data_IF_976621215230
#
_entry.id   IF_976621215230
#
_cell.length_a   1.000
_cell.length_b   1.000
_cell.length_c   1.000
_cell.angle_alpha   90.00
_cell.angle_beta   90.00
_cell.angle_gamma   90.00
#
_symmetry.space_group_name_H-M   'P 1'
#
loop_
_entity.id
_entity.type
_entity.pdbx_description
1 polymer ?
#
# COMPACT_ATOMS: atom_id res chain seq x y z
N UNK A 1 -13.97 -4.14 -12.34
CA UNK A 1 -12.85 -4.44 -11.61
C UNK A 1 -13.20 -4.26 -9.84
N UNK A 2 -12.46 -4.80 -8.86
CA UNK A 2 -13.19 -4.91 -7.36
C UNK A 2 -14.29 -4.70 -6.99
N UNK A 3 -14.97 -5.93 -7.90
CA UNK A 3 -16.44 -6.44 -7.19
C UNK A 3 -17.26 -7.75 -7.45
N UNK A 4 -15.84 -8.19 -7.23
CA UNK A 4 -15.93 -9.49 -6.65
C UNK A 4 -15.69 -9.42 -5.17
N UNK A 5 -16.17 -10.86 -4.09
CA UNK A 5 -16.25 -10.50 -2.95
C UNK A 5 -14.95 -11.18 -2.16
N UNK A 6 -14.57 -10.99 -1.19
CA UNK A 6 -13.45 -11.75 -0.81
C UNK A 6 -13.16 -13.19 0.01
N UNK A 7 -13.06 -14.41 -0.44
CA UNK A 7 -13.58 -15.72 0.22
C UNK A 7 -11.99 -16.18 0.67
N UNK A 8 -12.13 -16.26 1.92
CA UNK A 8 -11.04 -16.43 2.72
C UNK A 8 -10.76 -17.56 2.50
N UNK A 9 -11.91 -18.65 2.46
CA UNK A 9 -11.82 -20.49 2.24
C UNK A 9 -11.52 -20.45 1.42
N UNK A 10 -11.83 -20.08 -0.08
CA UNK A 10 -11.65 -20.13 -1.42
C UNK A 10 -9.78 -19.85 -1.38
N UNK A 11 -9.21 -18.67 -1.47
CA UNK A 11 -7.95 -18.20 -1.03
C UNK A 11 -7.09 -19.31 -0.35
N UNK A 12 -7.38 -20.02 0.91
CA UNK A 12 -6.58 -20.68 1.46
C UNK A 12 -6.52 -22.16 0.45
N UNK A 13 -7.83 -22.67 0.00
CA UNK A 13 -7.70 -23.94 -1.07
C UNK A 13 -7.59 -23.84 -2.54
N UNK A 14 -7.30 -22.48 -2.81
CA UNK A 14 -5.81 -21.66 -4.01
C UNK A 14 -4.35 -21.80 -3.41
N UNK A 15 -4.51 -21.39 -2.98
CA UNK A 15 -3.42 -21.27 -2.18
C UNK A 15 -2.11 -22.68 -1.50
N UNK A 16 -3.55 -23.26 -1.16
CA UNK A 16 -2.94 -24.89 -0.90
C UNK A 16 -2.57 -25.70 -2.33
N UNK A 17 -3.67 -25.58 -2.81
CA UNK A 17 -3.42 -26.33 -4.92
C UNK A 17 -2.70 -25.96 -5.55
N UNK A 18 -1.81 -24.22 -5.22
CA UNK A 18 -1.25 -23.68 -6.00
C UNK A 18 0.46 -23.94 -5.49
N UNK A 19 0.58 -24.69 -4.30
CA UNK A 19 1.73 -25.05 -3.43
C UNK A 19 2.09 -24.53 -2.31
N UNK A 20 2.11 -23.09 -1.88
CA UNK A 20 2.52 -22.21 -1.62
C UNK A 20 3.42 -22.86 -0.51
N UNK A 21 2.60 -23.35 0.41
CA UNK A 21 3.50 -23.72 1.77
C UNK A 21 4.67 -24.55 1.39
N UNK A 22 5.02 -25.15 0.19
CA UNK A 22 5.99 -25.94 0.48
C UNK A 22 6.29 -25.91 -1.20
N UNK A 23 6.44 -24.55 -1.63
CA UNK A 23 6.93 -23.85 -3.12
C UNK A 23 7.99 -22.82 -2.74
N UNK A 24 9.33 -22.37 -3.34
CA UNK A 24 10.23 -21.72 -3.20
C UNK A 24 9.59 -19.82 -3.40
N UNK A 25 10.20 -19.15 -2.73
CA UNK A 25 9.94 -18.09 -3.81
C UNK A 25 10.13 -17.72 -4.57
N UNK A 26 10.88 -18.39 -5.37
CA UNK A 26 10.95 -18.30 -6.82
C UNK A 26 9.98 -19.12 -8.02
N UNK A 27 9.18 -19.81 -7.17
CA UNK A 27 8.53 -20.99 -7.88
C UNK A 27 7.02 -20.43 -7.75
N UNK A 28 6.62 -19.49 -6.51
CA UNK A 28 5.66 -18.49 -6.06
C UNK A 28 5.62 -16.70 -7.04
N UNK A 29 6.61 -16.28 -7.05
CA UNK A 29 6.80 -15.10 -8.25
C UNK A 29 7.23 -15.54 -9.01
N UNK A 30 6.69 -15.83 -10.20
CA UNK A 30 6.98 -15.98 -11.43
C UNK A 30 8.22 -15.02 -12.32
N UNK A 31 7.83 -13.90 -11.65
CA UNK A 31 8.44 -12.81 -12.57
C UNK A 31 9.68 -12.78 -11.66
N UNK A 32 10.71 -13.60 -10.44
CA UNK A 32 11.76 -13.16 -10.31
C UNK A 32 12.38 -14.13 -11.03
N UNK A 33 11.73 -15.59 -11.03
CA UNK A 33 12.58 -16.66 -12.22
C UNK A 33 12.56 -15.51 -13.63
N UNK A 34 11.88 -14.95 -14.10
CA UNK A 34 12.06 -13.96 -15.39
C UNK A 34 13.01 -13.13 -15.14
N UNK A 35 13.44 -12.30 -14.13
CA UNK A 35 13.93 -11.26 -13.75
C UNK A 35 13.08 -10.00 -14.53
N UNK A 36 12.00 -9.50 -14.17
CA UNK A 36 11.22 -8.30 -15.34
C UNK A 36 9.96 -8.75 -14.23
N UNK A 37 9.56 -7.33 -14.02
CA UNK A 37 8.00 -6.94 -13.68
C UNK A 37 7.38 -7.52 -14.65
N UNK A 38 6.34 -7.63 -14.44
CA UNK A 38 4.96 -8.18 -15.10
C UNK A 38 4.63 -6.93 -15.78
N UNK A 39 3.79 -6.88 -17.21
CA UNK A 39 3.47 -5.66 -18.23
C UNK A 39 2.36 -5.25 -17.23
N UNK A 40 1.57 -5.70 -16.98
CA UNK A 40 0.43 -5.33 -16.13
C UNK A 40 0.56 -4.36 -14.82
N UNK A 41 1.74 -4.72 -14.34
CA UNK A 41 2.36 -3.92 -13.37
C UNK A 41 3.23 -2.52 -13.60
N UNK A 42 3.37 -2.23 -14.92
CA UNK A 42 3.94 -1.15 -14.55
C UNK A 42 3.32 -0.43 -15.09
N UNK A 43 3.86 0.48 -14.28
CA UNK A 43 3.30 2.31 -13.99
C UNK A 43 3.27 3.12 -15.43
N UNK A 44 4.26 2.93 -16.11
CA UNK A 44 3.85 3.63 -17.35
C UNK A 44 2.65 3.21 -18.00
N UNK A 45 2.01 5.08 -18.58
CA UNK A 45 0.89 4.83 -19.05
C UNK A 45 -0.32 4.77 -18.41
N UNK A 46 -0.39 4.22 -16.99
CA UNK A 46 -1.52 4.45 -16.28
C UNK A 46 -2.04 5.77 -15.92
N UNK A 47 -3.17 5.79 -16.83
CA UNK A 47 -4.09 7.25 -16.34
C UNK A 47 -4.55 7.37 -15.13
N UNK A 48 -5.15 6.01 -14.89
CA UNK A 48 -5.88 6.30 -13.43
C UNK A 48 -5.88 4.77 -12.90
N UNK A 49 -5.88 4.48 -11.41
CA UNK A 49 -6.42 3.41 -10.46
C UNK A 49 -7.91 3.56 -9.92
N UNK A 50 -8.87 2.89 -10.11
CA UNK A 50 -9.82 3.23 -9.50
C UNK A 50 -10.07 2.26 -8.35
N UNK A 51 -10.91 3.14 -7.34
CA UNK A 51 -11.52 2.10 -6.33
C UNK A 51 -12.98 2.96 -6.51
N UNK A 52 -14.11 1.99 -6.82
CA UNK A 52 -15.54 2.83 -7.30
C UNK A 52 -16.85 1.70 -6.40
N UNK A 53 -17.23 2.26 -6.23
CA UNK A 53 -18.61 1.40 -5.48
C UNK A 53 -19.27 0.49 -6.74
N UNK A 54 -19.79 -0.63 -5.84
CA UNK A 54 -20.51 -1.14 -7.01
C UNK A 54 -21.70 -1.93 -5.97
N UNK A 55 -22.37 -2.45 -6.54
CA UNK A 55 -23.82 -3.08 -5.97
C UNK A 55 -23.15 -4.12 -4.64
N UNK A 56 -21.59 -5.07 -4.89
CA UNK A 56 -21.49 -5.77 -4.51
C UNK A 56 -20.19 -5.00 -2.94
N UNK A 57 -20.18 -3.80 -3.38
CA UNK A 57 -19.07 -2.91 -2.65
C UNK A 57 -19.84 -1.53 -2.59
N UNK A 58 -21.03 -1.08 -2.01
CA UNK A 58 -21.92 -0.21 -2.45
C UNK A 58 -20.77 1.11 -1.67
N UNK A 59 -19.73 1.13 -0.89
CA UNK A 59 -18.98 1.72 0.35
C UNK A 59 -17.55 1.33 0.43
N UNK A 60 -17.05 1.47 -1.11
CA UNK A 60 -15.58 1.35 -1.27
C UNK A 60 -14.72 2.42 0.02
N UNK A 61 -13.61 1.08 0.17
CA UNK A 61 -12.40 1.89 1.04
C UNK A 61 -11.61 1.44 0.64
N UNK A 62 -10.69 2.47 -0.21
CA UNK A 62 -9.83 2.71 -0.50
C UNK A 62 -8.40 2.48 0.22
N UNK A 63 -7.46 1.43 0.13
CA UNK A 63 -6.39 1.22 0.71
C UNK A 63 -5.18 1.02 0.12
N UNK A 64 -4.12 1.77 -0.31
CA UNK A 64 -3.44 1.29 -0.66
C UNK A 64 -1.82 0.58 0.31
N UNK A 65 -0.93 -0.54 -0.04
CA UNK A 65 -0.38 -0.77 0.50
C UNK A 65 1.18 -1.12 -0.39
N UNK A 66 2.39 -0.06 -0.35
CA UNK A 66 3.42 0.13 -0.56
C UNK A 66 4.06 -1.20 0.00
N UNK A 67 5.17 -1.97 -0.37
CA UNK A 67 5.62 -2.98 0.15
C UNK A 67 7.25 -2.49 -0.39
N UNK A 68 8.29 -2.38 0.04
CA UNK A 68 9.95 -2.21 0.01
C UNK A 68 10.04 -4.06 -0.59
N UNK A 69 10.69 -3.81 -1.78
CA UNK A 69 10.74 -5.02 -2.41
C UNK A 69 12.46 -5.21 -2.72
N UNK A 70 12.91 -4.40 -2.41
CA UNK A 70 14.61 -4.06 -2.00
C UNK A 70 15.61 -5.19 -1.86
N UNK A 71 16.85 -5.28 -1.94
CA UNK A 71 17.83 -6.26 -0.88
C UNK A 71 17.73 -6.42 0.60
N UNK A 72 17.45 -5.19 1.28
CA UNK A 72 17.72 -4.97 2.47
C UNK A 72 16.99 -5.67 3.55
N UNK A 73 15.16 -5.71 2.74
CA UNK A 73 14.19 -6.68 3.09
C UNK A 73 14.19 -7.88 3.15
N UNK A 74 15.06 -8.88 2.48
CA UNK A 74 15.74 -10.16 2.42
C UNK A 74 14.50 -10.78 2.15
N UNK A 75 14.20 -11.69 2.94
CA UNK A 75 12.55 -12.65 2.83
C UNK A 75 11.16 -12.21 3.99
N UNK A 76 11.14 -10.67 3.70
CA UNK A 76 9.61 -10.13 4.48
C UNK A 76 9.01 -9.72 3.63
N UNK A 77 9.56 -9.45 2.88
CA UNK A 77 8.31 -9.19 1.59
C UNK A 77 7.67 -10.27 0.78
N UNK A 78 8.63 -11.38 0.69
CA UNK A 78 8.29 -12.66 0.90
C UNK A 78 6.67 -13.24 1.60
N UNK A 79 7.25 -13.04 2.73
CA UNK A 79 6.76 -13.81 3.63
C UNK A 79 5.18 -12.81 3.81
N UNK A 80 4.89 -11.61 3.92
CA UNK A 80 3.74 -10.37 3.89
C UNK A 80 2.76 -11.38 2.79
N UNK A 81 4.34 -11.02 1.18
CA UNK A 81 2.88 -11.52 0.48
C UNK A 81 2.32 -13.48 0.93
N UNK A 82 3.32 -14.28 1.41
CA UNK A 82 2.39 -15.67 1.12
C UNK A 82 1.74 -15.84 2.54
N UNK A 83 1.44 -15.04 3.56
CA UNK A 83 1.00 -14.89 5.16
C UNK A 83 0.46 -14.12 5.55
N UNK A 84 1.05 -12.75 4.92
CA UNK A 84 0.76 -11.52 5.72
C UNK A 84 -0.62 -11.03 5.24
N UNK A 85 -0.69 -10.78 3.87
CA UNK A 85 -1.77 -10.06 3.06
C UNK A 85 -2.96 -11.33 2.78
N UNK A 86 -3.03 -12.16 2.57
CA UNK A 86 -4.54 -12.98 3.24
C UNK A 86 -4.76 -12.65 4.49
N UNK A 87 -4.32 -12.91 5.44
CA UNK A 87 -5.38 -12.43 6.91
C UNK A 87 -5.05 -11.08 7.22
N UNK A 88 -4.68 -10.12 6.50
CA UNK A 88 -5.00 -8.92 6.32
C UNK A 88 -6.42 -8.37 5.73
N UNK A 89 -6.28 -8.79 4.55
CA UNK A 89 -7.71 -8.48 4.27
C UNK A 89 -9.06 -9.24 4.53
N UNK A 90 -9.26 -10.46 4.95
CA UNK A 90 -9.93 -11.31 6.00
C UNK A 90 -10.13 -10.78 7.27
N UNK A 91 -9.10 -10.03 7.80
CA UNK A 91 -9.06 -9.48 9.07
C UNK A 91 -9.50 -8.15 9.23
N UNK A 92 -9.47 -7.62 8.11
CA UNK A 92 -9.95 -6.09 7.58
C UNK A 92 -11.57 -6.30 7.68
N UNK A 93 -11.85 -6.67 6.93
CA UNK A 93 -13.36 -7.42 6.82
C UNK A 93 -14.48 -7.49 8.26
N UNK A 94 -13.49 -8.64 9.01
CA UNK A 94 -14.03 -9.01 9.96
C UNK A 94 -13.47 -8.07 11.26
N UNK A 95 -13.28 -7.12 11.07
CA UNK A 95 -13.09 -5.59 11.86
C UNK A 95 -14.04 -4.89 11.71
N UNK A 96 -14.55 -4.96 10.99
CA UNK A 96 -15.65 -4.07 10.97
C UNK A 96 -15.55 -3.12 9.12
N UNK A 97 -15.04 -3.34 8.58
CA UNK A 97 -14.64 -2.96 7.16
C UNK A 97 -15.23 -3.50 6.35
N UNK A 98 -16.09 -3.09 5.45
CA UNK A 98 -17.41 -3.99 5.04
C UNK A 98 -16.72 -4.24 3.87
N UNK A 99 -16.27 -2.82 3.08
CA UNK A 99 -15.74 -3.06 1.61
C UNK A 99 -14.89 -2.23 1.01
N UNK A 100 -13.70 -2.76 1.72
CA UNK A 100 -12.36 -2.86 1.33
C UNK A 100 -11.35 -3.13 0.18
N UNK A 101 -10.86 -2.21 -0.36
CA UNK A 101 -10.45 -2.46 -2.11
C UNK A 101 -8.91 -2.05 -1.73
N UNK A 102 -8.03 -2.78 -1.70
CA UNK A 102 -6.47 -2.73 -1.54
C UNK A 102 -6.15 -2.83 -2.75
N UNK A 103 -5.19 -2.00 -2.79
CA UNK A 103 -3.92 -1.75 -3.86
C UNK A 103 -2.44 -2.05 -3.24
N UNK A 104 -2.30 -2.71 -4.35
CA UNK A 104 -0.46 -3.12 -3.89
C UNK A 104 0.24 -2.18 -4.78
N UNK A 105 1.31 -1.93 -4.14
CA UNK A 105 2.78 -1.58 -4.91
C UNK A 105 4.10 -2.14 -4.49
N UNK A 106 4.42 -2.36 -5.17
CA UNK A 106 6.15 -3.11 -4.94
C UNK A 106 6.78 -1.80 -5.20
N UNK A 107 7.83 -1.41 -4.01
CA UNK A 107 8.39 0.13 -4.32
C UNK A 107 10.28 -0.91 -4.34
N UNK A 108 11.11 -0.55 -5.42
CA UNK A 108 12.46 -0.12 -5.31
C UNK A 108 12.95 0.66 -4.87
N UNK A 109 14.29 0.93 -5.99
CA UNK A 109 15.18 2.18 -5.93
C UNK A 109 15.20 3.03 -7.40
N UNK A 110 14.41 4.80 -7.42
CA UNK A 110 14.31 4.79 -8.84
C UNK A 110 15.92 5.20 -9.14
N UNK A 111 16.80 5.12 -8.21
CA UNK A 111 18.51 5.54 -9.02
C UNK A 111 18.64 3.88 -9.08
N UNK A 112 18.59 3.01 -8.89
CA UNK A 112 19.36 1.53 -9.42
C UNK A 112 18.58 0.69 -9.66
N UNK A 113 17.37 0.55 -9.74
CA UNK A 113 16.66 -0.61 -10.03
C UNK A 113 15.89 -0.39 -11.32
N UNK A 114 15.85 -1.59 -11.66
CA UNK A 114 15.21 -1.61 -13.22
C UNK A 114 13.84 -1.06 -13.39
N UNK A 115 12.85 -1.80 -12.11
CA UNK A 115 11.00 -1.59 -11.98
C UNK A 115 11.10 -1.31 -10.21
N UNK A 116 11.51 0.55 -9.98
CA UNK A 116 11.54 0.84 -8.53
C UNK A 116 10.17 1.40 -8.39
N UNK A 117 9.10 1.14 -9.52
CA UNK A 117 7.71 0.88 -9.23
C UNK A 117 7.04 0.08 -9.56
N UNK A 118 6.25 -0.88 -9.36
CA UNK A 118 5.21 -1.89 -10.09
C UNK A 118 3.64 -1.63 -8.95
N UNK A 119 2.68 -1.61 -9.79
CA UNK A 119 1.05 -0.99 -9.86
C UNK A 119 0.19 -1.49 -9.89
N UNK A 120 -0.59 -2.39 -8.70
CA UNK A 120 -1.69 -3.20 -9.22
C UNK A 120 -2.48 -2.43 -9.05
N UNK A 121 -3.68 -3.14 -9.41
CA UNK A 121 -4.92 -2.08 -9.24
C UNK A 121 -5.62 -2.53 -7.47
N UNK A 122 -6.81 -1.53 -7.55
CA UNK A 122 -7.99 -1.75 -6.11
C UNK A 122 -8.43 -3.20 -6.68
N UNK A 123 -8.44 -3.75 -5.89
CA UNK A 123 -9.20 -5.05 -5.91
C UNK A 123 -9.73 -5.02 -4.48
N UNK A 124 -11.27 -5.41 -4.34
CA UNK A 124 -11.95 -6.57 -3.17
C UNK A 124 -11.94 -7.95 -3.17
N UNK A 125 -11.70 -8.72 -4.40
CA UNK A 125 -11.54 -10.08 -4.58
C UNK A 125 -10.58 -10.42 -3.91
N UNK A 126 -10.01 -12.21 -3.72
CA UNK A 126 -9.11 -12.64 -3.02
C UNK A 126 -8.44 -13.02 -4.63
N UNK A 127 -9.30 -13.63 -5.89
CA UNK A 127 -8.51 -14.00 -6.89
C UNK A 127 -7.17 -12.85 -7.33
N UNK A 128 -7.92 -12.15 -7.62
CA UNK A 128 -7.08 -10.59 -8.25
C UNK A 128 -6.39 -10.06 -7.45
N UNK A 129 -6.13 -9.96 -5.97
CA UNK A 129 -5.46 -10.05 -5.29
C UNK A 129 -3.91 -11.01 -5.14
N UNK A 130 -4.92 -12.11 -5.41
CA UNK A 130 -3.50 -13.16 -5.22
C UNK A 130 -2.57 -13.11 -6.77
N UNK A 131 -3.46 -12.45 -7.71
CA UNK A 131 -2.68 -12.45 -8.95
C UNK A 131 -1.91 -11.42 -8.86
N UNK A 132 -2.00 -10.19 -8.48
CA UNK A 132 -0.90 -9.03 -8.21
C UNK A 132 -0.39 -9.18 -6.97
N UNK A 133 0.00 -9.64 -6.46
CA UNK A 133 1.04 -10.28 -5.40
C UNK A 133 2.15 -11.28 -6.07
N UNK A 134 1.60 -12.29 -6.84
CA UNK A 134 2.36 -13.18 -6.85
C UNK A 134 2.52 -12.37 -8.52
N UNK A 135 2.44 -11.66 -9.35
CA UNK A 135 2.89 -10.88 -10.49
C UNK A 135 3.92 -10.14 -9.77
N UNK A 136 4.46 -9.94 -8.55
CA UNK A 136 5.55 -8.64 -8.11
C UNK A 136 6.76 -9.36 -8.34
N UNK A 137 7.70 -8.57 -8.96
CA UNK A 137 8.92 -9.05 -8.94
C UNK A 137 9.94 -8.47 -7.92
N UNK A 138 10.34 -9.01 -7.08
CA UNK A 138 11.32 -9.21 -6.61
C UNK A 138 12.80 -8.76 -6.65
N UNK A 139 13.31 -7.30 -7.37
CA UNK A 139 14.57 -7.17 -7.77
C UNK A 139 15.13 -7.59 -6.96
N UNK A 140 15.66 -7.40 -5.85
CA UNK A 140 16.25 -7.41 -4.45
C UNK A 140 17.72 -6.76 -4.68
N UNK A 141 17.53 -5.51 -5.35
CA UNK A 141 18.20 -4.71 -5.41
C UNK A 141 18.54 -3.38 -4.63
N UNK A 142 18.96 -2.49 -4.48
CA UNK A 142 18.96 -1.63 -3.60
C UNK A 142 20.26 -0.59 -3.96
N UNK A 143 20.48 0.37 -3.59
CA UNK A 143 21.58 1.41 -4.00
C UNK A 143 22.55 1.89 -2.57
N UNK A 144 23.98 2.04 -2.80
CA UNK A 144 24.23 3.10 -1.62
C UNK A 144 23.67 4.45 -1.30
N UNK A 145 22.72 4.84 -1.86
CA UNK A 145 22.18 6.18 -1.87
C UNK A 145 21.32 6.74 -0.66
N UNK A 146 21.61 5.80 0.12
CA UNK A 146 21.01 6.68 1.78
C UNK A 146 19.26 6.43 1.72
N UNK A 147 18.75 6.19 0.99
CA UNK A 147 17.47 6.02 0.83
C UNK A 147 16.82 5.60 -0.22
N UNK A 148 15.17 4.77 -0.10
CA UNK A 148 14.50 4.29 -1.06
C UNK A 148 13.01 5.45 -1.76
N UNK A 149 12.74 4.85 -2.89
CA UNK A 149 11.59 5.27 -3.57
C UNK A 149 10.38 5.32 -2.91
N UNK A 150 10.09 5.47 -1.32
CA UNK A 150 8.71 5.50 -0.75
C UNK A 150 7.81 6.52 -1.47
N UNK A 151 8.35 7.84 -1.69
CA UNK A 151 8.05 8.91 -2.68
C UNK A 151 7.25 8.71 -3.85
N UNK A 152 7.69 7.72 -4.38
CA UNK A 152 6.55 7.16 -5.75
C UNK A 152 5.43 6.50 -5.56
N UNK A 153 5.24 6.09 -4.28
CA UNK A 153 3.80 5.61 -3.72
C UNK A 153 2.72 7.04 -3.52
N UNK A 154 3.52 7.76 -2.68
CA UNK A 154 2.59 9.75 -2.68
C UNK A 154 2.43 9.68 -3.92
N UNK A 155 3.64 10.27 -5.13
CA UNK A 155 3.15 10.67 -6.50
C UNK A 155 1.95 9.71 -7.09
N UNK A 156 2.35 8.38 -7.01
CA UNK A 156 1.00 7.53 -7.88
C UNK A 156 -0.45 7.89 -6.91
N UNK A 157 -0.44 7.74 -5.45
CA UNK A 157 -1.87 7.83 -4.17
C UNK A 157 -2.31 9.37 -4.79
N UNK A 158 -1.40 10.83 -5.09
CA UNK A 158 -1.59 11.46 -5.20
C UNK A 158 -2.02 12.01 -6.65
N UNK A 159 -1.37 11.18 -8.01
CA UNK A 159 -2.18 11.53 -9.40
C UNK A 159 -2.44 10.94 -10.14
N UNK A 160 -2.34 9.33 -9.67
CA UNK A 160 -2.70 8.34 -10.73
C UNK A 160 -3.74 7.61 -9.70
N UNK A 161 -4.69 7.94 -8.60
CA UNK A 161 -5.42 7.21 -8.42
C UNK A 161 -6.98 7.93 -8.55
N UNK A 162 -8.14 7.52 -8.44
CA UNK A 162 -9.36 8.08 -8.34
C UNK A 162 -10.39 6.93 -7.31
N UNK A 163 -10.84 7.56 -6.30
CA UNK A 163 -11.63 6.67 -5.10
C UNK A 163 -13.16 7.74 -5.38
N UNK A 164 -14.09 6.76 -5.49
CA UNK A 164 -15.39 7.14 -5.04
C UNK A 164 -15.79 7.06 -3.62
N UNK A 165 -14.96 7.16 -1.99
CA UNK A 165 -14.63 7.09 -1.34
C UNK A 165 -14.41 8.79 -0.94
N UNK A 166 -13.26 9.22 -1.44
CA UNK A 166 -12.95 10.73 -1.82
C UNK A 166 -13.88 11.66 -2.61
N UNK A 167 -13.99 11.25 -3.84
CA UNK A 167 -14.86 12.20 -4.55
C UNK A 167 -16.34 12.00 -4.24
N UNK A 168 -17.00 11.57 -4.03
CA UNK A 168 -18.50 11.35 -3.20
C UNK A 168 -18.72 11.57 -1.90
N UNK A 169 -17.78 11.02 -0.96
CA UNK A 169 -17.82 10.96 0.12
C UNK A 169 -17.11 11.72 1.14
N UNK A 170 -16.29 12.62 0.72
CA UNK A 170 -15.06 13.05 0.87
C UNK A 170 -14.09 12.17 1.96
N UNK A 171 -14.25 10.99 2.01
CA UNK A 171 -13.33 10.44 2.51
C UNK A 171 -12.13 9.89 2.35
N UNK A 172 -10.76 10.64 2.88
CA UNK A 172 -9.47 9.84 2.43
C UNK A 172 -9.34 8.23 2.32
N UNK A 173 -8.60 7.67 1.72
CA UNK A 173 -8.49 6.36 1.51
C UNK A 173 -7.02 6.64 2.81
N UNK A 174 -6.73 5.28 2.80
CA UNK A 174 -5.20 5.22 3.57
C UNK A 174 -4.22 4.50 2.62
N UNK A 175 -3.12 4.81 3.61
CA UNK A 175 -2.01 4.87 2.54
C UNK A 175 -0.82 4.15 3.03
N UNK A 176 -0.26 3.10 3.41
CA UNK A 176 0.64 2.09 3.43
C UNK A 176 2.52 2.46 3.00
N UNK A 177 3.34 2.46 3.61
CA UNK A 177 5.35 2.10 3.05
C UNK A 177 5.12 1.37 3.73
N UNK A 178 6.00 0.27 3.69
CA UNK A 178 6.39 -0.22 4.80
C UNK A 178 7.68 -1.18 3.92
N UNK A 179 9.30 -0.84 4.83
CA UNK A 179 9.87 -1.00 4.75
C UNK A 179 11.41 -0.10 5.24
N UNK A 180 13.02 -0.32 5.43
CA UNK A 180 13.48 -0.03 6.54
C UNK A 180 14.75 0.74 6.21
N UNK A 181 14.39 1.37 5.07
CA UNK A 181 15.30 3.03 4.90
C UNK A 181 14.35 4.15 4.95
N UNK A 182 15.34 4.96 4.74
CA UNK A 182 14.98 6.57 4.86
C UNK A 182 14.13 6.68 3.23
N UNK A 183 13.44 7.88 3.28
CA UNK A 183 13.13 8.30 2.23
C UNK A 183 14.09 9.47 1.50
N UNK A 184 14.25 8.42 -0.02
CA UNK A 184 14.65 9.59 -0.47
C UNK A 184 13.86 11.09 -0.97
N UNK A 185 15.27 12.35 -1.01
CA UNK A 185 14.50 13.69 -0.68
C UNK A 185 13.86 14.18 -1.67
N UNK A 186 14.11 13.81 -2.95
CA UNK A 186 13.71 14.56 -4.35
C UNK A 186 13.14 13.46 -5.26
N UNK A 187 12.05 13.65 -6.02
CA UNK A 187 11.56 12.81 -6.83
C UNK A 187 12.13 14.05 -8.48
N UNK A 188 12.68 13.71 -8.68
CA UNK A 188 13.25 14.29 -10.80
C UNK A 188 12.47 14.55 -11.83
N UNK A 189 11.73 15.30 -12.22
CA UNK A 189 10.69 15.14 -13.60
C UNK A 189 11.40 14.23 -14.66
N UNK A 190 12.45 14.12 -14.55
CA UNK A 190 12.91 13.11 -15.51
C UNK A 190 12.54 11.57 -15.07
N UNK A 191 12.50 10.89 -13.95
CA UNK A 191 12.47 9.97 -13.65
C UNK A 191 11.03 9.56 -13.51
N UNK A 192 9.72 10.51 -13.27
CA UNK A 192 8.51 10.37 -13.21
C UNK A 192 8.16 10.56 -14.93
N UNK A 193 8.84 10.73 -15.81
CA UNK A 193 8.73 10.77 -17.35
C UNK A 193 9.30 9.06 -17.30
N UNK A 194 10.44 9.04 -16.42
CA UNK A 194 10.70 7.06 -17.07
C UNK A 194 10.07 6.02 -16.35
N UNK A 195 9.41 6.60 -15.14
CA UNK A 195 8.71 5.78 -15.06
C UNK A 195 7.10 5.45 -15.58
N UNK A 196 5.91 6.62 -14.92
CA UNK A 196 5.22 6.79 -15.61
C UNK A 196 4.76 6.48 -16.73
N UNK A 197 5.74 7.76 -17.87
CA UNK A 197 5.61 8.16 -18.89
C UNK A 197 5.22 9.33 -18.82
N UNK A 198 4.48 10.45 -18.28
CA UNK A 198 4.02 11.97 -17.78
C UNK A 198 4.78 12.20 -16.88
N UNK A 199 5.58 13.77 -17.25
CA UNK A 199 6.08 14.03 -15.77
C UNK A 199 6.67 15.67 -16.06
N UNK A 200 6.00 16.70 -15.64
CA UNK A 200 7.12 18.04 -16.24
C UNK A 200 7.64 18.59 -15.12
N UNK A 201 7.26 18.44 -13.38
CA UNK A 201 7.83 18.97 -11.99
C UNK A 201 8.30 17.85 -11.60
N UNK A 202 9.72 18.32 -10.67
CA UNK A 202 10.25 17.35 -9.94
C UNK A 202 9.79 18.21 -8.64
N UNK A 203 9.46 16.88 -7.97
CA UNK A 203 8.94 17.19 -6.21
C UNK A 203 10.13 16.74 -5.32
N UNK A 204 10.08 17.58 -4.00
CA UNK A 204 10.54 17.12 -3.19
C UNK A 204 9.36 16.18 -2.05
N UNK A 205 10.23 15.14 -1.27
CA UNK A 205 9.61 14.10 -0.65
C UNK A 205 8.07 14.91 0.29
N UNK A 206 8.57 16.35 0.83
CA UNK A 206 7.45 17.44 1.67
C UNK A 206 6.62 16.97 0.72
N UNK A 207 6.43 18.28 -0.37
CA UNK A 207 5.29 18.08 -1.14
C UNK A 207 4.31 16.83 -1.52
N UNK A 208 5.30 15.95 -2.16
CA UNK A 208 4.69 14.62 -2.05
C UNK A 208 3.76 14.02 -1.22
N UNK A 209 3.78 14.19 -0.03
CA UNK A 209 3.29 13.88 1.23
C UNK A 209 2.34 14.91 1.45
N UNK A 210 2.73 16.00 1.38
CA UNK A 210 1.25 16.70 1.23
C UNK A 210 0.47 16.74 0.37
N UNK A 211 1.06 16.54 -1.15
CA UNK A 211 -0.23 16.44 -1.90
C UNK A 211 -1.36 14.91 -1.61
N UNK A 212 -0.10 13.71 -1.42
CA UNK A 212 -1.05 12.83 -0.96
C UNK A 212 -2.08 12.76 0.15
N UNK A 213 -1.56 13.63 1.23
CA UNK A 213 -2.29 13.51 2.56
C UNK A 213 -3.59 14.14 2.04
N UNK A 214 -3.78 15.18 0.90
CA UNK A 214 -4.68 15.40 0.71
C UNK A 214 -6.15 14.53 0.02
N UNK A 215 -5.91 13.41 -0.12
CA UNK A 215 -6.58 11.96 -0.74
C UNK A 215 -6.56 11.08 0.50
N UNK A 216 -5.56 10.75 1.16
CA UNK A 216 -5.16 9.90 2.20
C UNK A 216 -4.59 9.76 3.40
N UNK A 217 -4.84 9.31 4.10
CA UNK A 217 -4.22 9.34 5.31
C UNK A 217 -2.80 8.29 5.28
N UNK A 218 -2.06 9.06 5.46
CA UNK A 218 -0.42 8.61 5.21
C UNK A 218 0.28 7.92 6.06
N UNK A 219 0.41 6.78 6.49
CA UNK A 219 1.62 5.69 6.87
C UNK A 219 2.61 5.29 6.34
N UNK A 220 3.79 5.27 7.51
CA UNK A 220 4.79 4.30 7.24
C UNK A 220 5.04 3.11 8.27
N UNK A 221 5.42 1.91 8.11
CA UNK A 221 5.75 1.26 9.01
C UNK A 221 7.44 0.70 8.98
N UNK A 222 8.05 1.35 9.68
CA UNK A 222 9.76 1.07 9.83
C UNK A 222 9.91 -0.43 10.63
N UNK A 223 10.65 -1.27 9.57
CA UNK A 223 10.75 -2.43 10.40
C UNK A 223 11.72 -2.26 11.13
N UNK A 224 12.49 -2.68 12.25
CA UNK A 224 13.52 -2.61 13.02
C UNK A 224 14.82 -3.04 12.88
N UNK A 225 14.62 -4.32 11.57
CA UNK A 225 15.88 -5.73 11.59
C UNK A 225 16.91 -5.35 11.61
N UNK A 226 17.54 -4.01 11.33
CA UNK A 226 18.73 -3.30 11.30
C UNK A 226 19.21 -2.43 12.07
N UNK A 227 20.82 -2.51 12.37
CA UNK A 227 21.17 -0.22 12.83
C UNK A 227 20.25 0.14 11.67
N UNK A 228 20.39 0.41 10.56
CA UNK A 228 20.11 1.10 9.39
C UNK A 228 18.57 2.02 9.67
N UNK A 229 17.73 0.59 9.47
CA UNK A 229 15.93 0.62 9.94
C UNK A 229 16.12 1.66 11.59
N UNK A 230 17.13 1.36 12.35
CA UNK A 230 16.83 2.14 13.44
C UNK A 230 17.33 3.56 13.41
N UNK A 231 18.30 3.83 12.12
CA UNK A 231 18.68 4.89 12.38
C UNK A 231 17.68 6.07 11.42
N UNK A 232 16.47 5.36 10.54
CA UNK A 232 16.35 5.80 9.33
C UNK A 232 14.75 6.28 10.83
N UNK A 233 14.24 5.77 11.32
CA UNK A 233 13.20 5.66 12.04
C UNK A 233 12.86 7.34 12.75
N UNK A 234 14.22 8.00 12.97
CA UNK A 234 13.89 9.41 13.47
C UNK A 234 13.36 10.03 12.25
N UNK A 235 13.95 10.11 10.82
CA UNK A 235 13.78 10.70 10.18
C UNK A 235 12.50 10.56 9.71
N UNK A 236 12.05 9.37 9.54
CA UNK A 236 10.52 9.16 9.23
C UNK A 236 9.70 9.76 10.10
N UNK A 237 9.93 9.54 11.86
CA UNK A 237 8.70 10.10 12.45
C UNK A 237 9.68 12.10 12.52
N UNK A 238 10.27 12.61 11.71
CA UNK A 238 10.38 13.78 11.27
C UNK A 238 9.10 14.35 10.35
N UNK A 239 8.94 13.28 9.65
CA UNK A 239 8.12 13.42 8.38
C UNK A 239 6.35 13.20 8.79
N UNK A 240 6.52 12.06 9.17
CA UNK A 240 4.75 11.89 9.76
C UNK A 240 4.47 12.02 10.96
N UNK A 241 5.41 12.08 11.89
CA UNK A 241 5.20 11.95 13.27
C UNK A 241 4.49 10.55 13.71
N UNK A 242 3.27 10.81 14.42
CA UNK A 242 2.44 9.35 15.27
C UNK A 242 2.25 8.54 13.94
N UNK A 243 2.00 8.92 12.67
CA UNK A 243 1.95 7.81 11.31
C UNK A 243 2.98 7.44 11.25
N UNK A 244 4.44 7.46 11.72
CA UNK A 244 5.22 6.67 11.31
C UNK A 244 5.05 5.56 12.29
N UNK A 245 5.46 4.11 12.46
CA UNK A 245 5.45 3.50 13.22
C UNK A 245 6.51 2.74 13.46
N UNK A 246 7.37 2.01 14.20
CA UNK A 246 8.60 1.53 14.02
C UNK A 246 7.91 0.39 14.81
N UNK A 247 8.44 -0.82 14.01
CA UNK A 247 8.01 -2.50 13.89
C UNK A 247 9.21 -3.26 14.33
N UNK A 248 9.25 -3.88 15.10
CA UNK A 248 10.46 -5.26 15.25
C UNK A 248 10.00 -6.43 15.02
N UNK A 249 9.09 -7.01 14.47
CA UNK A 249 8.64 -8.24 13.90
C UNK A 249 7.49 -8.15 12.98
N UNK A 250 8.37 -8.26 12.05
CA UNK A 250 7.27 -8.16 10.31
C UNK A 250 6.38 -9.04 10.35
N UNK A 251 5.99 -9.95 11.36
CA UNK A 251 4.88 -10.74 11.55
C UNK A 251 3.89 -10.07 12.30
N UNK A 252 4.13 -9.20 12.41
CA UNK A 252 3.38 -8.40 13.20
C UNK A 252 2.50 -7.02 12.37
N UNK A 253 2.93 -7.23 11.34
CA UNK A 253 2.98 -5.24 10.42
C UNK A 253 1.05 -5.99 10.10
N UNK A 254 1.05 -7.12 9.57
CA UNK A 254 -1.10 -7.02 9.15
C UNK A 254 -1.12 -6.90 9.66
N UNK A 255 -1.40 -7.16 11.37
CA UNK A 255 -2.14 -7.04 12.59
C UNK A 255 -2.07 -5.21 12.72
N UNK A 256 -1.23 -4.83 12.68
CA UNK A 256 -0.98 -3.16 13.05
C UNK A 256 -1.98 -2.43 11.71
N UNK A 257 -1.23 -3.06 10.41
CA UNK A 257 -2.66 -2.16 9.52
C UNK A 257 -3.99 -2.57 9.63
N UNK A 258 -4.44 -3.43 9.50
CA UNK A 258 -5.40 -4.06 10.27
C UNK A 258 -6.43 -3.19 11.34
N UNK A 259 -5.26 -3.28 12.30
CA UNK A 259 -5.72 -2.14 13.55
C UNK A 259 -5.68 -0.79 12.90
N UNK A 260 -5.38 -0.07 12.21
CA UNK A 260 -4.95 1.60 11.73
C UNK A 260 -6.21 1.00 10.99
N UNK A 261 -6.50 0.52 9.88
CA UNK A 261 -7.74 0.74 8.68
C UNK A 261 -8.95 0.58 9.73
N UNK A 262 -9.03 -0.39 10.72
CA UNK A 262 -10.23 -0.72 11.65
C UNK A 262 -10.65 0.38 12.44
N UNK A 263 -9.80 0.77 13.20
CA UNK A 263 -9.60 2.48 13.66
C UNK A 263 -9.86 3.42 12.61
N UNK A 264 -9.34 3.88 11.95
CA UNK A 264 -9.33 5.27 10.74
C UNK A 264 -11.02 4.90 10.56
N UNK A 265 -11.48 3.62 10.17
CA UNK A 265 -12.89 3.29 9.85
C UNK A 265 -14.14 3.73 10.64
N UNK A 266 -13.76 3.36 12.29
CA UNK A 266 -14.66 3.31 13.31
C UNK A 266 -14.81 4.94 13.51
N UNK A 267 -13.50 5.43 13.72
CA UNK A 267 -13.53 6.90 13.76
C UNK A 267 -14.12 7.53 13.41
N UNK A 268 -13.91 7.52 11.88
CA UNK A 268 -14.74 8.11 10.84
C UNK A 268 -16.33 7.96 10.74
N UNK A 269 -17.00 6.73 10.67
CA UNK A 269 -18.27 6.72 11.01
C UNK A 269 -19.00 6.78 12.52
N UNK A 270 -18.62 6.30 13.24
CA UNK A 270 -19.06 6.89 14.35
C UNK A 270 -18.65 8.85 15.25
N UNK A 271 -17.29 9.36 14.67
CA UNK A 271 -17.14 10.28 15.54
C UNK A 271 -17.55 11.48 14.60
N UNK A 272 -18.62 10.75 13.54
CA UNK A 272 -19.63 12.41 13.02
C UNK A 272 -21.10 12.33 13.30
N UNK A 273 -21.52 11.08 14.33
CA UNK A 273 -22.39 11.02 14.80
C UNK A 273 -22.45 12.11 15.99
N UNK A 274 -21.69 11.87 16.54
CA UNK A 274 -21.79 12.91 18.43
C UNK A 274 -21.60 14.10 17.86
N UNK A 275 -21.51 14.47 17.00
CA UNK A 275 -21.39 16.11 16.77
C UNK A 275 -22.78 16.57 16.00
N UNK A 276 -23.77 15.77 15.88
CA UNK A 276 -25.47 15.63 15.25
C UNK A 276 -26.03 15.80 16.56
N UNK A 277 -26.09 16.14 17.74
CA UNK A 277 -27.66 15.99 18.62
C UNK A 277 -26.77 16.75 20.09
N UNK A 278 -27.11 17.61 19.78
CA UNK A 278 -27.20 18.65 21.40
C UNK A 278 -27.55 19.64 21.31
N UNK A 279 -27.88 20.30 20.17
CA UNK A 279 -28.03 21.96 20.02
C UNK A 279 -29.62 22.30 19.74
N UNK A 280 -31.05 21.68 19.95
CA UNK A 280 -32.06 21.93 19.95
C UNK A 280 -33.18 21.07 21.47
N UNK A 281 -32.35 21.73 22.07
CA UNK A 281 -33.50 22.05 23.41
C UNK A 281 -34.00 23.59 23.49
N UNK A 282 -34.79 24.07 23.23
CA UNK A 282 -34.97 25.35 23.96
C UNK A 282 -36.39 25.06 24.40
N UNK A 283 -36.31 24.59 25.95
CA UNK A 283 -37.81 24.60 26.66
C UNK A 283 -38.55 26.25 26.78
N UNK A 284 -39.43 26.60 26.43
CA UNK A 284 -40.33 27.48 27.12
C UNK A 284 -40.51 27.16 28.46
#
# INVERSE_FOLDING_TARGET
MGSTRYDMDARFDRARKEGYGYKSAGEIFTQNAKRRAHESMNPKGISFRESRDSDVHPNSVPVILGLDVTGSMGHIPHELIKEGLPKLMGGIIQGGVPDPALLFLGIGDHECDAYPLQVGQFESGDEELDMWLTRTYIESGGGGNAGESYLLAWYFAAFHTRTDAFEKRNQKGILFTVGDEPCLKTLPASTIREIMGTGQQTYTQFELLEEARKRYEVYHINVLHSEQAMRADSGWKELLGQNCLSVADHREIPNVIKRIICDTFKNKTFGSADNAGFDNIQMF
#
